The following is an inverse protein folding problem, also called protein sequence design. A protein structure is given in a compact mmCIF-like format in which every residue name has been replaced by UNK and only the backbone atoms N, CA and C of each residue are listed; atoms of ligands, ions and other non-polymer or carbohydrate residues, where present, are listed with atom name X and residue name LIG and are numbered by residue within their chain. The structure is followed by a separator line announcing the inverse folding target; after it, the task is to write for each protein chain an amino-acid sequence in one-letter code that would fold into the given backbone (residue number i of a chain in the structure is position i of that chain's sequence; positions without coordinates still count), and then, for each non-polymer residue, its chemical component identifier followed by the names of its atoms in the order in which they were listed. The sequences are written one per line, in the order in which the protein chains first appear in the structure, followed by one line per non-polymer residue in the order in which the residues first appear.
data_IF_585011871823
#
_entry.id   IF_585011871823
#
_cell.length_a   1.000
_cell.length_b   1.000
_cell.length_c   1.000
_cell.angle_alpha   90.00
_cell.angle_beta   90.00
_cell.angle_gamma   90.00
#
_symmetry.space_group_name_H-M   'P 1'
#
loop_
_entity.id
_entity.type
_entity.pdbx_description
1 polymer ?
#
# COMPACT_ATOMS: atom_id res chain seq x y z
N UNK A 1 -24.37 -11.17 -4.43
CA UNK A 1 -23.45 -12.22 -5.12
C UNK A 1 -23.17 -11.70 -6.37
N UNK A 2 -21.84 -12.01 -6.92
CA UNK A 2 -20.97 -11.41 -7.83
C UNK A 2 -22.24 -11.79 -9.21
N UNK A 3 -22.54 -10.72 -9.94
CA UNK A 3 -23.34 -11.35 -11.47
C UNK A 3 -23.08 -12.57 -12.20
N UNK A 4 -23.83 -13.22 -12.75
CA UNK A 4 -23.87 -13.94 -13.71
C UNK A 4 -23.55 -13.37 -15.03
N UNK A 5 -21.92 -14.24 -15.34
CA UNK A 5 -22.09 -13.70 -16.82
C UNK A 5 -23.06 -15.17 -18.17
N UNK A 6 -23.20 -14.22 -19.53
CA UNK A 6 -23.96 -15.67 -20.35
C UNK A 6 -22.76 -16.15 -20.96
N UNK A 7 -23.25 -17.07 -21.69
CA UNK A 7 -21.91 -17.59 -22.16
C UNK A 7 -21.37 -16.74 -23.89
N UNK A 8 -21.97 -16.07 -23.60
CA UNK A 8 -22.17 -14.97 -24.91
C UNK A 8 -21.12 -14.09 -24.65
N UNK A 9 -21.67 -13.24 -23.25
CA UNK A 9 -20.66 -12.35 -23.11
C UNK A 9 -19.22 -12.62 -22.23
N UNK A 10 -19.46 -14.37 -21.75
CA UNK A 10 -17.73 -14.86 -21.70
C UNK A 10 -17.03 -14.93 -22.93
N UNK A 11 -17.90 -15.17 -24.06
CA UNK A 11 -17.04 -15.42 -25.48
C UNK A 11 -16.51 -14.45 -26.16
N UNK A 12 -17.20 -13.12 -26.18
CA UNK A 12 -16.73 -12.50 -26.62
C UNK A 12 -15.84 -11.34 -25.56
N UNK A 13 -16.17 -11.55 -24.53
CA UNK A 13 -14.97 -10.56 -23.57
C UNK A 13 -13.45 -11.71 -23.36
N UNK A 14 -13.16 -13.28 -23.84
CA UNK A 14 -12.38 -13.89 -23.61
C UNK A 14 -11.70 -14.12 -25.10
N UNK A 15 -12.44 -14.40 -26.15
CA UNK A 15 -12.44 -15.03 -27.54
C UNK A 15 -13.35 -13.55 -28.18
N UNK A 16 -12.47 -12.01 -28.50
CA UNK A 16 -13.19 -11.47 -29.06
C UNK A 16 -13.22 -11.83 -30.56
N UNK A 17 -12.13 -12.09 -31.45
CA UNK A 17 -11.90 -12.08 -32.62
C UNK A 17 -11.74 -14.08 -33.22
N UNK A 18 -12.06 -14.82 -32.49
CA UNK A 18 -12.28 -16.21 -32.33
C UNK A 18 -13.17 -17.23 -32.13
N UNK A 19 -13.93 -17.91 -33.01
CA UNK A 19 -15.49 -18.38 -32.89
C UNK A 19 -15.06 -19.43 -31.63
N UNK A 20 -15.47 -19.97 -30.34
CA UNK A 20 -15.01 -20.86 -29.54
C UNK A 20 -16.75 -21.53 -29.68
N UNK A 21 -16.69 -23.13 -29.65
CA UNK A 21 -17.94 -23.32 -29.93
C UNK A 21 -18.13 -23.72 -28.48
N UNK A 22 -19.16 -23.64 -27.90
CA UNK A 22 -20.10 -23.81 -26.58
C UNK A 22 -19.95 -25.10 -26.05
N UNK A 23 -19.27 -26.34 -26.27
CA UNK A 23 -19.07 -26.96 -25.92
C UNK A 23 -17.36 -26.92 -24.90
N UNK A 24 -16.56 -25.99 -25.59
CA UNK A 24 -14.99 -26.09 -25.21
C UNK A 24 -15.87 -24.97 -23.90
N UNK A 25 -16.37 -23.96 -23.83
CA UNK A 25 -16.76 -23.21 -22.38
C UNK A 25 -16.88 -24.51 -21.30
N UNK A 26 -17.87 -25.03 -21.60
CA UNK A 26 -17.97 -26.16 -21.02
C UNK A 26 -16.84 -26.94 -19.92
N UNK A 27 -16.25 -27.74 -21.16
CA UNK A 27 -14.84 -28.18 -20.74
C UNK A 27 -13.69 -27.18 -20.02
N UNK A 28 -13.51 -25.97 -20.47
CA UNK A 28 -12.60 -25.31 -19.98
C UNK A 28 -13.57 -24.69 -18.08
N UNK A 29 -14.42 -24.22 -18.21
CA UNK A 29 -14.88 -24.46 -16.64
C UNK A 29 -14.62 -26.00 -15.79
N UNK A 30 -14.85 -26.93 -16.21
CA UNK A 30 -14.57 -27.98 -15.79
C UNK A 30 -12.95 -28.16 -15.03
N UNK A 31 -12.40 -27.20 -16.25
CA UNK A 31 -10.72 -27.57 -15.57
C UNK A 31 -10.60 -26.56 -14.58
N UNK A 32 -11.15 -25.75 -14.91
CA UNK A 32 -11.10 -24.64 -13.48
C UNK A 32 -11.35 -24.88 -12.55
N UNK A 33 -12.58 -25.82 -12.30
CA UNK A 33 -13.15 -26.74 -11.12
C UNK A 33 -12.17 -27.27 -10.84
N UNK A 34 -11.50 -28.14 -11.46
CA UNK A 34 -10.19 -29.54 -11.09
C UNK A 34 -9.36 -28.58 -10.66
N UNK A 35 -8.51 -27.60 -10.95
CA UNK A 35 -7.83 -26.64 -10.51
C UNK A 35 -8.04 -26.32 -9.02
N UNK A 36 -9.27 -25.45 -9.04
CA UNK A 36 -9.71 -24.99 -7.47
C UNK A 36 -9.97 -26.18 -6.62
N UNK A 37 -10.05 -27.59 -6.74
CA UNK A 37 -10.45 -28.22 -6.37
C UNK A 37 -12.35 -28.25 -5.47
N UNK A 38 -12.87 -27.85 -7.31
CA UNK A 38 -14.53 -27.27 -6.31
C UNK A 38 -15.35 -28.23 -7.55
N UNK A 39 -16.08 -29.04 -7.03
CA UNK A 39 -16.87 -29.85 -7.39
C UNK A 39 -18.26 -29.32 -7.86
N UNK A 40 -18.19 -29.66 -9.07
CA UNK A 40 -20.15 -29.67 -10.16
C UNK A 40 -20.70 -29.43 -8.91
N UNK A 41 -21.25 -30.44 -8.07
CA UNK A 41 -22.19 -30.40 -7.36
C UNK A 41 -22.68 -30.08 -6.13
N UNK A 42 -21.30 -29.33 -5.91
CA UNK A 42 -21.45 -27.97 -4.86
C UNK A 42 -20.31 -27.28 -4.74
N UNK A 43 -20.47 -26.66 -5.74
CA UNK A 43 -19.77 -25.15 -6.37
C UNK A 43 -19.27 -24.57 -4.66
N UNK A 44 -18.31 -24.32 -4.43
CA UNK A 44 -17.74 -23.24 -3.65
C UNK A 44 -17.18 -21.87 -4.42
N UNK A 45 -17.01 -21.91 -5.32
CA UNK A 45 -15.90 -21.25 -6.32
C UNK A 45 -16.59 -20.47 -7.55
N UNK A 46 -17.30 -21.33 -8.39
CA UNK A 46 -17.63 -21.54 -9.75
C UNK A 46 -19.38 -22.22 -9.78
N UNK A 47 -20.52 -21.32 -9.64
CA UNK A 47 -21.77 -21.49 -9.96
C UNK A 47 -22.01 -21.52 -11.25
N UNK A 48 -22.77 -22.87 -11.55
CA UNK A 48 -23.93 -22.59 -13.00
C UNK A 48 -24.82 -22.09 -12.78
N UNK A 49 -25.11 -21.06 -13.78
CA UNK A 49 -26.73 -20.23 -13.80
C UNK A 49 -27.28 -21.13 -15.02
N UNK A 50 -28.15 -22.22 -14.47
CA UNK A 50 -28.77 -23.35 -15.87
C UNK A 50 -29.40 -22.19 -17.02
N UNK A 51 -28.86 -23.04 -17.83
CA UNK A 51 -29.69 -21.95 -19.23
C UNK A 51 -28.79 -20.80 -19.61
N UNK A 52 -28.00 -20.08 -18.80
CA UNK A 52 -27.68 -18.58 -19.08
C UNK A 52 -26.18 -18.61 -18.92
N UNK A 53 -25.11 -19.32 -17.81
CA UNK A 53 -23.87 -19.03 -17.54
C UNK A 53 -23.57 -19.58 -16.38
N UNK A 54 -22.20 -18.35 -16.05
CA UNK A 54 -21.70 -19.00 -14.71
C UNK A 54 -21.42 -17.75 -14.24
N UNK A 55 -21.27 -18.14 -12.80
CA UNK A 55 -21.26 -16.81 -11.85
C UNK A 55 -19.92 -17.27 -11.14
N UNK A 56 -18.86 -16.49 -10.38
CA UNK A 56 -18.21 -16.46 -9.48
C UNK A 56 -18.94 -16.46 -8.12
N UNK A 57 -18.77 -17.17 -6.90
CA UNK A 57 -18.99 -17.42 -5.87
C UNK A 57 -18.43 -18.20 -4.68
N UNK A 58 -17.45 -17.31 -3.93
CA UNK A 58 -16.72 -17.35 -3.03
C UNK A 58 -17.52 -16.47 -1.62
N UNK A 59 -17.57 -17.51 -0.63
CA UNK A 59 -17.22 -16.47 1.14
C UNK A 59 -16.44 -15.27 0.69
N UNK A 60 -16.20 -14.47 0.62
CA UNK A 60 -15.29 -12.85 0.92
C UNK A 60 -15.15 -12.79 1.91
N UNK A 61 -13.79 -13.31 2.49
CA UNK A 61 -13.45 -12.71 3.62
C UNK A 61 -13.20 -11.10 3.39
N UNK A 62 -13.95 -10.11 3.79
CA UNK A 62 -13.08 -8.81 3.26
C UNK A 62 -12.49 -8.83 4.87
N UNK A 63 -11.23 -8.88 4.59
CA UNK A 63 -10.27 -8.57 5.43
C UNK A 63 -10.20 -6.71 5.31
N UNK A 64 -10.89 -6.19 6.42
CA UNK A 64 -11.20 -5.08 6.30
C UNK A 64 -9.57 -4.92 6.54
N UNK A 65 -9.08 -4.57 5.59
CA UNK A 65 -8.01 -3.29 5.35
C UNK A 65 -8.48 -2.66 6.25
N UNK A 66 -8.56 -1.63 7.26
CA UNK A 66 -8.48 -0.63 7.64
C UNK A 66 -7.62 0.03 6.57
N UNK A 67 -8.60 0.49 5.52
CA UNK A 67 -7.95 2.03 5.23
C UNK A 67 -7.28 3.66 6.18
N UNK A 68 -6.98 2.60 6.40
CA UNK A 68 -6.03 4.07 7.30
C UNK A 68 -5.11 4.56 6.02
N UNK A 69 -5.52 5.97 6.30
CA UNK A 69 -4.52 6.61 5.41
C UNK A 69 -3.06 6.24 5.36
N UNK A 70 -2.75 5.78 5.01
CA UNK A 70 -0.95 5.60 4.71
C UNK A 70 -0.18 6.65 5.27
N UNK A 71 -0.05 6.52 6.01
CA UNK A 71 1.00 7.64 6.34
C UNK A 71 2.70 7.51 5.89
N UNK A 72 3.10 8.50 4.93
CA UNK A 72 4.44 8.35 4.48
C UNK A 72 5.38 9.58 4.83
N UNK A 73 6.43 9.21 5.44
CA UNK A 73 7.52 10.04 5.56
C UNK A 73 8.72 9.38 4.59
N UNK A 74 9.23 10.80 3.83
CA UNK A 74 10.57 10.82 2.71
C UNK A 74 10.95 11.69 3.51
N UNK A 75 12.12 10.58 3.58
CA UNK A 75 13.85 11.32 4.19
C UNK A 75 14.39 11.62 2.95
N UNK A 76 14.91 12.53 2.84
CA UNK A 76 16.06 13.00 1.96
C UNK A 76 17.26 13.58 2.40
N UNK A 77 18.69 13.14 2.05
CA UNK A 77 20.08 13.36 2.37
C UNK A 77 20.96 14.15 0.91
N UNK A 78 22.10 14.55 1.41
CA UNK A 78 22.93 14.36 0.13
C UNK A 78 23.73 12.96 -0.28
N UNK A 79 23.31 12.63 -1.22
CA UNK A 79 23.68 10.81 -1.87
C UNK A 79 22.43 9.90 -1.89
N UNK A 80 21.04 10.12 -1.18
CA UNK A 80 20.14 9.55 -1.37
C UNK A 80 19.06 9.76 -1.00
N UNK A 81 17.68 8.71 -0.79
CA UNK A 81 16.26 9.61 -0.02
C UNK A 81 15.75 7.63 0.19
N UNK A 82 14.90 8.10 1.53
CA UNK A 82 14.48 6.83 2.16
C UNK A 82 12.79 7.05 1.95
N UNK A 83 12.42 6.23 1.44
CA UNK A 83 10.50 6.62 1.91
C UNK A 83 10.30 5.12 3.01
N UNK A 84 9.70 5.82 4.55
CA UNK A 84 9.04 5.39 5.07
C UNK A 84 7.82 4.92 5.17
N UNK A 85 7.27 4.17 5.45
CA UNK A 85 5.64 3.94 5.27
C UNK A 85 5.58 3.59 7.17
N UNK A 86 3.92 3.36 7.65
CA UNK A 86 3.92 3.33 8.92
C UNK A 86 4.71 1.96 9.70
N UNK A 87 5.52 2.08 10.56
CA UNK A 87 6.37 1.05 11.02
C UNK A 87 7.53 1.77 12.03
N UNK A 88 8.13 1.17 12.47
CA UNK A 88 9.92 1.63 13.18
C UNK A 88 10.93 1.60 12.03
N UNK A 89 11.40 2.33 12.36
CA UNK A 89 12.59 2.22 11.22
C UNK A 89 13.61 3.46 12.05
N UNK A 90 15.08 2.01 11.86
CA UNK A 90 16.29 2.22 12.30
C UNK A 90 16.59 3.13 10.93
N UNK A 91 17.61 4.54 11.72
CA UNK A 91 18.59 5.12 10.57
C UNK A 91 19.96 4.78 11.39
N UNK A 92 20.98 4.78 10.60
CA UNK A 92 22.40 4.51 10.73
C UNK A 92 23.31 4.14 9.76
N UNK A 93 24.32 4.09 10.28
CA UNK A 93 25.58 3.67 9.05
C UNK A 93 25.68 2.11 8.69
N UNK A 94 25.08 1.50 9.70
CA UNK A 94 25.21 -0.14 9.24
C UNK A 94 24.33 -0.11 8.39
N UNK A 95 25.08 -1.17 7.27
CA UNK A 95 24.27 -1.80 6.02
C UNK A 95 22.81 -2.34 6.17
N UNK A 96 22.41 -2.91 8.00
CA UNK A 96 21.26 -3.41 7.88
C UNK A 96 20.20 -2.75 8.34
N UNK A 97 20.63 -1.54 8.76
CA UNK A 97 20.03 -0.22 8.45
C UNK A 97 18.31 -0.12 7.54
N UNK A 98 17.14 0.10 8.26
CA UNK A 98 16.01 0.39 7.34
C UNK A 98 16.71 1.80 6.47
N UNK A 99 17.07 2.85 7.01
CA UNK A 99 18.08 3.96 6.49
C UNK A 99 19.34 4.11 6.36
N UNK A 100 20.14 3.38 5.80
CA UNK A 100 21.83 3.80 5.53
C UNK A 100 22.31 4.84 5.35
N UNK A 101 22.90 5.79 6.31
CA UNK A 101 23.03 6.66 6.23
C UNK A 101 25.34 7.00 6.47
N UNK A 102 25.58 6.74 5.37
CA UNK A 102 26.96 5.78 5.59
C UNK A 102 27.92 6.70 5.45
N UNK A 103 28.03 7.33 6.95
CA UNK A 103 28.81 8.80 6.92
C UNK A 103 29.24 8.44 8.31
N UNK A 104 30.86 8.91 8.57
CA UNK A 104 31.84 8.56 9.75
C UNK A 104 31.30 9.01 11.13
N UNK A 105 30.27 10.22 10.95
CA UNK A 105 29.57 10.80 12.07
C UNK A 105 28.08 10.60 12.58
N UNK A 106 27.92 9.19 11.74
CA UNK A 106 26.53 8.58 12.02
C UNK A 106 26.95 7.87 12.86
N UNK A 107 26.18 6.80 13.83
CA UNK A 107 26.12 5.84 14.48
C UNK A 107 26.12 4.35 13.86
N UNK A 108 25.88 3.18 14.08
CA UNK A 108 25.77 1.96 13.53
C UNK A 108 23.95 2.09 13.63
N UNK A 109 23.99 2.18 14.72
CA UNK A 109 22.03 2.54 14.90
C UNK A 109 22.04 3.99 15.68
N UNK A 110 21.22 4.87 14.82
CA UNK A 110 21.42 6.44 15.29
C UNK A 110 20.64 6.77 15.88
N UNK A 111 19.53 6.65 14.87
CA UNK A 111 17.95 7.34 15.54
C UNK A 111 17.18 6.13 14.57
N UNK A 112 15.69 6.24 15.87
CA UNK A 112 14.74 5.59 14.61
C UNK A 112 13.86 6.45 14.85
N UNK A 113 12.81 6.52 13.32
CA UNK A 113 11.98 6.87 13.11
C UNK A 113 10.85 6.21 12.99
N UNK A 114 9.71 6.04 14.08
CA UNK A 114 8.78 5.71 13.74
C UNK A 114 6.94 6.22 13.41
N UNK A 115 7.13 5.96 12.23
CA UNK A 115 5.90 6.14 11.76
C UNK A 115 4.65 5.83 12.07
N UNK A 116 3.62 6.28 12.35
CA UNK A 116 2.34 6.02 13.04
C UNK A 116 1.44 6.92 11.78
N UNK A 117 -0.24 6.25 12.27
CA UNK A 117 -0.94 6.78 11.26
C UNK A 117 -1.40 8.35 11.23
N UNK A 118 -1.31 9.01 12.45
CA UNK A 118 -1.02 10.39 12.78
C UNK A 118 0.04 11.67 12.94
N UNK A 119 1.08 10.76 12.95
CA UNK A 119 2.66 11.14 13.63
C UNK A 119 3.76 10.67 13.28
N UNK A 120 4.86 10.96 13.15
CA UNK A 120 6.24 10.46 12.94
C UNK A 120 6.68 11.42 14.07
N UNK A 121 7.03 10.06 14.46
CA UNK A 121 8.35 10.37 16.11
C UNK A 121 9.80 10.09 15.63
N UNK A 122 10.45 11.03 15.79
CA UNK A 122 12.14 10.94 16.04
C UNK A 122 12.67 10.55 17.22
N UNK A 123 13.52 9.45 17.38
CA UNK A 123 14.01 9.28 18.60
C UNK A 123 15.58 8.79 18.55
N UNK A 124 16.37 9.78 19.05
CA UNK A 124 18.12 9.07 19.25
C UNK A 124 17.93 7.92 19.86
N UNK A 125 18.83 7.24 19.57
CA UNK A 125 19.35 5.99 20.33
C UNK A 125 20.77 6.01 21.07
N UNK A 126 21.02 6.95 21.62
CA UNK A 126 22.23 6.70 22.33
C UNK A 126 23.21 7.22 21.40
N UNK A 127 23.10 8.34 20.15
CA UNK A 127 24.15 8.54 19.09
C UNK A 127 25.65 8.58 20.19
N UNK A 128 27.03 9.04 19.42
CA UNK A 128 27.51 9.67 19.17
C UNK A 128 27.94 11.00 19.20
N UNK A 129 27.16 11.34 18.25
CA UNK A 129 27.44 12.91 17.95
C UNK A 129 25.85 13.39 17.68
N UNK A 130 24.89 12.75 18.48
CA UNK A 130 23.38 12.91 18.73
C UNK A 130 22.38 13.51 17.20
N UNK A 131 21.39 13.39 17.69
CA UNK A 131 19.96 13.86 16.48
C UNK A 131 19.71 15.02 17.00
N UNK A 132 19.70 16.22 15.97
CA UNK A 132 19.08 17.54 16.01
C UNK A 132 17.16 17.77 15.42
N UNK A 133 16.47 18.15 15.52
CA UNK A 133 15.37 18.99 15.08
C UNK A 133 15.00 20.39 15.16
N UNK A 134 14.95 20.97 14.17
CA UNK A 134 15.04 22.81 13.98
C UNK A 134 16.52 23.30 15.03
N UNK A 135 17.67 22.48 15.31
CA UNK A 135 19.03 22.84 15.73
C UNK A 135 18.74 22.74 17.30
N UNK A 136 17.86 22.19 17.80
CA UNK A 136 17.94 21.67 19.32
C UNK A 136 18.26 19.86 19.15
N UNK A 137 18.92 20.06 20.36
CA UNK A 137 19.07 18.19 20.30
C UNK A 137 18.44 17.37 20.93
N UNK A 138 17.90 16.37 20.38
CA UNK A 138 17.22 15.37 20.40
C UNK A 138 17.33 14.58 21.82
N UNK A 139 16.86 14.62 22.98
CA UNK A 139 17.46 14.29 24.33
C UNK A 139 16.07 13.44 24.49
N UNK A 140 14.68 13.80 24.18
CA UNK A 140 13.60 13.03 24.71
C UNK A 140 12.77 12.58 22.97
N UNK A 141 11.79 11.92 22.80
CA UNK A 141 11.22 11.47 21.50
C UNK A 141 10.59 12.60 21.00
N UNK A 142 10.47 13.20 19.98
CA UNK A 142 9.99 14.14 19.19
C UNK A 142 9.20 14.06 18.45
N UNK A 143 8.04 14.89 17.78
CA UNK A 143 7.28 14.74 16.66
C UNK A 143 7.75 15.66 15.62
N UNK A 144 8.01 14.89 14.72
CA UNK A 144 8.53 15.36 13.31
C UNK A 144 6.85 16.02 12.51
N UNK A 145 7.37 17.43 11.73
CA UNK A 145 6.44 17.53 10.90
C UNK A 145 6.61 17.80 9.46
N UNK A 146 5.81 18.03 8.43
CA UNK A 146 6.13 18.23 6.93
C UNK A 146 7.25 19.51 6.92
N UNK A 147 8.33 19.18 6.61
CA UNK A 147 9.06 20.41 6.08
C UNK A 147 10.46 20.31 7.15
N UNK A 148 10.44 19.85 8.05
CA UNK A 148 11.30 19.43 9.23
C UNK A 148 12.80 19.56 8.48
N UNK A 149 13.42 20.00 9.03
CA UNK A 149 15.13 20.23 8.68
C UNK A 149 15.74 19.19 10.36
N UNK A 150 16.14 17.97 9.87
CA UNK A 150 16.84 17.21 10.94
C UNK A 150 18.37 17.28 10.65
N UNK A 151 18.97 16.93 11.78
CA UNK A 151 20.61 16.37 11.48
C UNK A 151 20.96 15.25 12.01
N UNK A 152 21.46 14.44 11.50
CA UNK A 152 21.56 12.91 11.96
C UNK A 152 23.55 13.00 12.20
N UNK A 153 23.90 12.98 13.68
CA UNK A 153 24.73 12.89 13.36
C UNK A 153 25.65 15.04 12.45
N UNK A 154 26.43 14.68 11.88
CA UNK A 154 26.77 15.63 10.85
C UNK A 154 25.72 15.66 9.59
N UNK A 155 24.62 14.61 9.22
CA UNK A 155 24.51 14.63 8.08
C UNK A 155 23.00 15.52 7.98
N UNK A 156 22.48 16.37 6.84
CA UNK A 156 20.89 17.10 7.19
C UNK A 156 20.34 16.21 6.47
N UNK A 157 19.34 16.07 6.65
CA UNK A 157 17.93 15.27 6.41
C UNK A 157 16.77 16.04 6.29
N UNK A 158 16.50 16.27 5.17
CA UNK A 158 15.14 17.04 5.04
C UNK A 158 13.84 16.39 5.01
N UNK A 159 12.87 15.99 5.57
CA UNK A 159 11.83 15.47 5.98
C UNK A 159 10.48 16.16 5.41
N UNK A 160 10.05 15.21 4.35
CA UNK A 160 8.46 15.65 3.98
C UNK A 160 7.68 14.44 4.42
N UNK A 161 6.07 14.59 5.17
CA UNK A 161 5.06 13.73 5.42
C UNK A 161 4.14 14.35 4.47
N UNK A 162 3.56 12.85 4.24
CA UNK A 162 2.05 13.12 3.95
C UNK A 162 1.84 11.95 4.16
N UNK A 163 0.02 12.18 4.45
CA UNK A 163 -0.79 11.44 4.71
C UNK A 163 -1.51 11.27 3.27
N UNK A 164 -2.26 9.86 2.66
CA UNK A 164 -2.52 9.34 1.43
C UNK A 164 -4.44 10.11 2.35
N UNK A 165 -4.31 11.12 2.17
CA UNK A 165 -5.81 11.97 2.13
C UNK A 165 -6.09 12.27 0.80
N UNK A 166 -6.52 11.59 -0.06
CA UNK A 166 -7.55 11.72 -1.21
C UNK A 166 -7.29 13.60 -1.81
N UNK A 167 -6.11 13.12 -2.68
CA UNK A 167 -5.90 14.02 -3.60
C UNK A 167 -6.96 13.55 -4.92
N UNK A 168 -8.34 14.02 -4.45
CA UNK A 168 -9.50 14.69 -5.65
C UNK A 168 -10.16 15.40 -4.75
N UNK A 169 -10.13 16.61 -5.08
CA UNK A 169 -11.40 17.31 -4.50
C UNK A 169 -11.73 17.54 -5.82
N UNK A 170 -12.77 16.94 -6.77
CA UNK A 170 -13.75 17.29 -7.47
C UNK A 170 -15.16 17.39 -6.82
N UNK A 171 -14.89 18.95 -6.88
CA UNK A 171 -16.27 19.78 -6.05
C UNK A 171 -17.08 19.53 -7.48
N UNK A 172 -17.93 18.18 -7.71
CA UNK A 172 -19.36 18.45 -8.57
C UNK A 172 -20.43 20.07 -7.67
N UNK A 173 -20.05 20.81 -7.98
CA UNK A 173 -21.37 22.15 -7.87
C UNK A 173 -22.40 21.43 -8.44
N UNK A 174 -23.15 20.76 -7.75
CA UNK A 174 -24.38 21.17 -8.24
C UNK A 174 -25.26 22.24 -9.14
N UNK A 175 -25.01 22.38 -10.10
CA UNK A 175 -25.74 23.54 -11.19
C UNK A 175 -27.74 22.99 -10.52
N UNK A 176 -28.10 23.97 -9.82
CA UNK A 176 -29.72 24.31 -9.80
C UNK A 176 -29.99 24.27 -10.91
N UNK A 177 -31.47 23.76 -11.52
CA UNK A 177 -31.86 24.33 -12.38
C UNK A 177 -32.97 25.24 -11.80
N UNK A 178 -32.94 26.27 -12.41
CA UNK A 178 -34.33 27.32 -11.63
C UNK A 178 -35.29 27.42 -13.06
N UNK A 179 -36.55 27.45 -12.50
CA UNK A 179 -37.76 27.78 -13.12
C UNK A 179 -39.08 27.02 -12.94
#
# INVERSE_FOLDING_TARGET
APRALSKAELQEQLWPETFVLEANLHHLIGEIRAALADPSRRPGFVRTVHGFGYAFQAPTVQRRRQKGRATVCLLRWEGGRARLTEGDHVIGRDPDADVVLDFGSVSRRHARVQVGPKAVILRDTNSKNGSFVRGARVDAPIGLTDGDQITIGAVPVSVRISSDALSTETAILEAKPGL
#
